data_IF_592962753932
#
_entry.id   IF_592962753932
#
_cell.length_a   1.000
_cell.length_b   1.000
_cell.length_c   1.000
_cell.angle_alpha   90.00
_cell.angle_beta   90.00
_cell.angle_gamma   90.00
#
_symmetry.space_group_name_H-M   'P 1'
#
loop_
_entity.id
_entity.type
_entity.pdbx_description
1 polymer ?
#
# COMPACT_ATOMS: atom_id res chain seq x y z
N UNK A 1 -44.06 9.66 34.12
CA UNK A 1 -45.43 10.28 33.16
C UNK A 1 -44.81 10.71 32.49
N UNK A 2 -44.42 10.79 31.48
CA UNK A 2 -44.69 9.59 29.96
C UNK A 2 -43.02 9.64 29.20
N UNK A 3 -42.27 8.96 28.77
CA UNK A 3 -43.00 7.34 28.39
C UNK A 3 -42.44 7.60 27.07
N UNK A 4 -41.17 6.23 27.00
CA UNK A 4 -40.33 6.16 26.37
C UNK A 4 -40.84 5.27 25.28
N UNK A 5 -41.36 5.83 23.84
CA UNK A 5 -41.78 5.10 22.64
C UNK A 5 -40.44 4.89 21.78
N UNK A 6 -40.50 3.45 22.20
CA UNK A 6 -39.58 2.60 20.84
C UNK A 6 -40.68 2.80 19.40
N UNK A 7 -39.99 2.23 18.36
CA UNK A 7 -40.58 1.83 17.07
C UNK A 7 -39.89 3.05 15.89
N UNK A 8 -38.86 3.06 15.44
CA UNK A 8 -38.12 3.75 14.36
C UNK A 8 -37.84 2.67 13.40
N UNK A 9 -38.98 2.04 12.88
CA UNK A 9 -38.15 0.59 11.93
C UNK A 9 -37.61 1.41 10.67
N UNK A 10 -35.77 0.99 10.70
CA UNK A 10 -35.36 0.99 9.90
C UNK A 10 -36.07 0.61 7.70
N UNK A 11 -35.67 0.91 7.45
CA UNK A 11 -36.47 0.21 6.19
C UNK A 11 -35.78 -0.77 5.73
N UNK A 12 -36.33 -2.13 5.58
CA UNK A 12 -35.82 -3.48 5.35
C UNK A 12 -35.20 -3.32 4.37
N UNK A 13 -33.82 -4.32 4.32
CA UNK A 13 -33.25 -3.96 2.61
C UNK A 13 -33.97 -5.23 2.20
N UNK A 14 -34.05 -5.03 0.55
CA UNK A 14 -35.54 -4.98 -0.04
C UNK A 14 -34.59 -7.09 -0.05
N UNK A 15 -35.61 -7.82 0.52
CA UNK A 15 -35.61 -9.05 0.34
C UNK A 15 -36.27 -9.49 -0.92
N UNK A 16 -35.50 -10.03 -1.88
CA UNK A 16 -35.76 -10.47 -3.25
C UNK A 16 -36.42 -11.82 -3.19
N UNK A 17 -37.46 -12.03 -3.26
CA UNK A 17 -38.04 -13.34 -3.42
C UNK A 17 -38.62 -13.59 -4.93
N UNK A 18 -38.51 -14.09 -5.98
CA UNK A 18 -39.06 -14.71 -6.46
C UNK A 18 -38.94 -14.96 -8.02
N UNK A 19 -38.44 -16.15 -8.38
CA UNK A 19 -38.23 -16.58 -9.93
C UNK A 19 -37.61 -16.30 -10.86
N UNK A 20 -36.91 -17.54 -11.93
CA UNK A 20 -36.26 -16.93 -12.49
C UNK A 20 -36.07 -18.40 -13.48
N UNK A 21 -35.49 -18.36 -14.86
CA UNK A 21 -34.17 -18.51 -15.69
C UNK A 21 -33.73 -17.87 -16.31
N UNK A 22 -32.68 -18.07 -17.02
CA UNK A 22 -31.27 -18.65 -16.79
C UNK A 22 -30.06 -18.47 -16.06
N UNK A 23 -29.57 -18.85 -14.84
CA UNK A 23 -27.92 -18.51 -14.60
C UNK A 23 -28.12 -18.32 -12.99
N UNK A 24 -29.62 -18.71 -12.73
CA UNK A 24 -29.43 -18.68 -11.35
C UNK A 24 -28.60 -18.77 -9.66
N UNK A 25 -28.21 -17.78 -9.24
CA UNK A 25 -27.44 -17.80 -8.56
C UNK A 25 -28.60 -17.28 -6.80
N UNK A 26 -28.55 -17.27 -5.71
CA UNK A 26 -29.40 -16.85 -5.13
C UNK A 26 -29.77 -15.03 -4.79
N UNK A 27 -28.28 -14.83 -5.04
CA UNK A 27 -28.00 -13.93 -4.11
C UNK A 27 -27.23 -12.75 -5.36
N UNK A 28 -28.05 -12.51 -6.74
CA UNK A 28 -27.10 -11.76 -7.73
C UNK A 28 -27.28 -10.07 -7.42
N UNK A 29 -25.82 -9.85 -7.32
CA UNK A 29 -25.70 -8.30 -7.03
C UNK A 29 -24.31 -7.81 -7.31
N UNK A 30 -24.32 -6.13 -7.66
CA UNK A 30 -22.84 -5.48 -8.54
C UNK A 30 -21.66 -6.03 -7.80
N UNK A 31 -20.37 -6.15 -8.59
CA UNK A 31 -19.39 -6.43 -8.67
C UNK A 31 -18.72 -5.87 -6.95
N UNK A 32 -18.95 -4.98 -6.70
CA UNK A 32 -18.86 -3.88 -5.47
C UNK A 32 -19.13 -4.64 -4.39
N UNK A 33 -20.62 -4.99 -4.67
CA UNK A 33 -21.24 -5.70 -2.89
C UNK A 33 -20.23 -7.03 -2.73
N UNK A 34 -19.75 -7.43 -3.51
CA UNK A 34 -18.99 -8.75 -3.78
C UNK A 34 -17.26 -8.88 -3.54
N UNK A 35 -17.09 -7.56 -3.25
CA UNK A 35 -15.41 -7.28 -3.25
C UNK A 35 -14.95 -8.04 -1.44
N UNK A 36 -15.17 -8.25 -0.72
CA UNK A 36 -14.59 -8.95 0.51
C UNK A 36 -14.41 -10.72 0.10
N UNK A 37 -15.39 -11.69 -1.12
CA UNK A 37 -15.54 -12.74 -1.61
C UNK A 37 -15.43 -12.76 -3.09
N UNK A 38 -14.77 -11.67 -3.55
CA UNK A 38 -14.09 -11.78 -5.38
C UNK A 38 -13.26 -12.82 -5.41
N UNK A 39 -12.89 -13.56 -4.97
CA UNK A 39 -11.82 -14.56 -5.01
C UNK A 39 -13.32 -16.13 -5.32
N UNK A 40 -14.31 -15.63 -4.73
CA UNK A 40 -15.39 -16.64 -4.55
C UNK A 40 -16.29 -16.66 -5.40
N UNK A 41 -16.21 -15.30 -6.74
CA UNK A 41 -17.02 -15.75 -7.51
C UNK A 41 -17.13 -16.39 -8.60
N UNK A 42 -17.26 -17.29 -9.27
CA UNK A 42 -17.95 -18.43 -9.81
C UNK A 42 -18.66 -18.12 -11.08
N UNK A 43 -19.90 -17.05 -10.90
CA UNK A 43 -20.89 -16.85 -12.01
C UNK A 43 -21.24 -15.54 -12.17
N UNK A 44 -21.52 -15.29 -13.69
CA UNK A 44 -21.82 -13.34 -13.56
C UNK A 44 -23.63 -13.66 -13.98
N UNK A 45 -24.12 -12.94 -13.53
CA UNK A 45 -26.02 -13.12 -13.10
C UNK A 45 -26.23 -11.61 -14.03
N UNK A 46 -27.16 -11.51 -14.33
CA UNK A 46 -28.47 -10.16 -14.41
C UNK A 46 -28.91 -9.42 -13.31
N UNK A 47 -28.99 -8.20 -13.47
CA UNK A 47 -29.30 -7.20 -12.33
C UNK A 47 -30.40 -7.05 -12.76
N UNK A 48 -31.50 -6.37 -11.83
CA UNK A 48 -32.75 -5.96 -12.23
C UNK A 48 -33.20 -4.82 -13.02
N UNK A 49 -32.28 -4.28 -12.86
CA UNK A 49 -31.59 -3.28 -14.05
C UNK A 49 -31.43 -3.38 -15.78
N UNK A 50 -31.16 -4.53 -15.78
CA UNK A 50 -30.30 -5.63 -17.18
C UNK A 50 -28.98 -5.04 -16.93
N UNK A 51 -28.28 -4.50 -16.06
CA UNK A 51 -27.10 -4.35 -15.59
C UNK A 51 -26.58 -5.96 -15.57
N UNK A 52 -25.44 -5.96 -15.65
CA UNK A 52 -24.34 -6.86 -14.87
C UNK A 52 -24.14 -7.20 -13.77
N UNK A 53 -24.15 -8.38 -12.97
CA UNK A 53 -24.04 -8.62 -11.56
C UNK A 53 -23.08 -10.16 -11.50
N UNK A 54 -22.86 -10.20 -10.41
CA UNK A 54 -22.29 -11.56 -9.74
C UNK A 54 -22.69 -12.03 -8.49
N UNK A 55 -22.80 -13.46 -8.86
CA UNK A 55 -22.86 -14.47 -7.80
C UNK A 55 -22.32 -14.95 -6.73
N UNK A 56 -22.44 -14.18 -5.56
CA UNK A 56 -21.77 -13.67 -3.98
C UNK A 56 -22.21 -14.96 -3.27
N UNK A 57 -21.46 -15.72 -3.03
CA UNK A 57 -22.04 -16.38 -1.55
C UNK A 57 -22.45 -15.20 -0.47
N UNK A 58 -23.53 -15.63 0.16
CA UNK A 58 -24.53 -14.83 1.42
C UNK A 58 -23.34 -15.25 2.62
N UNK A 59 -22.57 -14.39 2.70
CA UNK A 59 -22.20 -14.35 3.83
C UNK A 59 -22.95 -14.66 5.43
N UNK A 60 -22.71 -15.67 6.03
CA UNK A 60 -23.29 -15.85 7.46
C UNK A 60 -23.38 -14.50 8.13
N UNK A 61 -24.40 -13.64 9.24
CA UNK A 61 -24.45 -12.82 9.38
C UNK A 61 -23.75 -12.83 10.64
N UNK A 62 -22.65 -11.85 10.69
CA UNK A 62 -21.77 -12.11 11.80
C UNK A 62 -22.26 -12.20 13.29
N UNK A 63 -21.98 -13.60 13.99
CA UNK A 63 -22.02 -13.46 15.39
C UNK A 63 -21.45 -12.15 16.12
N UNK A 64 -21.96 -11.52 16.78
CA UNK A 64 -21.45 -10.14 17.79
C UNK A 64 -20.33 -10.25 17.94
N UNK A 65 -19.81 -9.51 17.09
CA UNK A 65 -18.07 -8.28 18.09
C UNK A 65 -16.95 -9.42 17.23
N UNK A 66 -17.10 -10.64 16.95
CA UNK A 66 -15.68 -11.35 16.23
C UNK A 66 -15.51 -10.24 14.93
N UNK A 67 -14.79 -9.57 15.09
CA UNK A 67 -13.65 -8.77 14.21
C UNK A 67 -13.02 -10.46 13.14
N UNK A 68 -13.03 -9.67 12.09
CA UNK A 68 -12.04 -11.21 11.06
C UNK A 68 -10.67 -10.46 11.26
N UNK A 69 -10.24 -11.50 12.01
CA UNK A 69 -8.97 -11.44 12.51
C UNK A 69 -8.17 -12.66 11.37
N UNK A 70 -8.48 -12.65 10.27
CA UNK A 70 -7.94 -13.83 9.01
C UNK A 70 -6.74 -12.61 8.47
N UNK A 71 -7.00 -11.20 8.68
CA UNK A 71 -6.32 -10.49 8.22
C UNK A 71 -4.54 -10.38 9.08
N UNK A 72 -4.80 -10.58 10.20
CA UNK A 72 -3.91 -10.71 11.28
C UNK A 72 -3.01 -11.56 11.78
N UNK A 73 -3.99 -12.82 11.40
CA UNK A 73 -3.77 -14.36 11.43
C UNK A 73 -3.41 -15.41 10.08
N UNK A 74 -3.13 -14.65 8.89
CA UNK A 74 -2.35 -15.29 8.08
C UNK A 74 -1.27 -15.49 8.21
N UNK A 75 -1.31 -17.03 7.82
CA UNK A 75 0.08 -17.80 8.05
C UNK A 75 1.49 -17.06 7.03
N UNK A 76 2.65 -16.74 7.99
CA UNK A 76 3.75 -16.36 6.95
C UNK A 76 3.92 -17.38 6.10
N UNK A 77 3.90 -17.16 4.76
CA UNK A 77 4.40 -17.59 3.57
C UNK A 77 6.30 -18.35 3.83
N UNK A 78 5.72 -19.50 4.13
CA UNK A 78 7.05 -19.88 4.20
C UNK A 78 8.11 -20.44 2.67
N UNK A 79 9.11 -20.23 2.55
CA UNK A 79 9.80 -19.88 1.04
C UNK A 79 11.25 -21.11 1.69
N UNK A 80 11.15 -21.75 0.96
CA UNK A 80 12.65 -22.76 0.83
C UNK A 80 13.51 -21.75 0.56
N UNK A 81 14.87 -21.48 1.61
CA UNK A 81 15.55 -20.40 1.23
C UNK A 81 17.01 -21.03 1.43
N UNK A 82 17.90 -20.84 0.33
CA UNK A 82 19.49 -20.85 0.88
C UNK A 82 19.73 -20.23 2.28
N UNK A 83 21.03 -20.72 2.87
CA UNK A 83 21.33 -20.45 4.02
C UNK A 83 22.19 -19.20 3.28
N UNK A 84 22.53 -17.74 3.92
CA UNK A 84 23.28 -16.60 3.19
C UNK A 84 24.44 -16.68 4.07
N UNK A 85 25.64 -16.67 3.89
CA UNK A 85 26.65 -16.20 4.78
C UNK A 85 26.81 -14.82 4.92
N UNK A 86 27.08 -14.33 6.68
CA UNK A 86 27.58 -12.94 6.34
C UNK A 86 28.33 -12.38 5.78
N UNK A 87 29.04 -12.98 5.44
CA UNK A 87 30.15 -12.23 3.73
C UNK A 87 29.22 -11.97 2.59
N UNK A 88 28.76 -12.87 2.04
CA UNK A 88 27.15 -12.93 1.12
C UNK A 88 26.82 -11.61 1.02
N UNK A 89 26.14 -11.68 2.41
CA UNK A 89 24.99 -10.36 2.64
C UNK A 89 25.71 -8.80 2.50
N UNK A 90 26.86 -9.12 3.16
CA UNK A 90 27.89 -7.76 3.35
C UNK A 90 28.29 -7.54 2.01
N UNK A 91 28.76 -8.23 1.01
CA UNK A 91 29.71 -8.28 -0.31
C UNK A 91 27.72 -7.14 -1.32
N UNK A 92 26.61 -7.55 -1.26
CA UNK A 92 25.68 -7.48 -1.53
C UNK A 92 25.18 -5.86 -0.54
N UNK A 93 25.57 -5.77 0.18
CA UNK A 93 25.48 -4.81 0.87
C UNK A 93 26.25 -3.34 0.29
N UNK A 94 27.50 -3.98 0.00
CA UNK A 94 28.49 -2.86 -0.69
C UNK A 94 28.15 -2.54 -2.51
N UNK A 95 27.38 -3.37 -2.58
CA UNK A 95 26.73 -3.10 -3.99
C UNK A 95 25.66 -2.22 -4.08
N UNK A 96 25.22 -2.14 -2.70
CA UNK A 96 24.03 -1.28 -2.30
C UNK A 96 24.47 0.07 -2.20
N UNK A 97 25.64 -0.05 -1.31
CA UNK A 97 25.96 1.46 -1.04
C UNK A 97 26.66 2.13 -2.42
N UNK A 98 27.46 1.24 -3.24
CA UNK A 98 27.99 1.94 -4.41
C UNK A 98 27.27 2.44 -5.42
N UNK A 99 25.54 1.88 -5.56
CA UNK A 99 24.72 2.55 -6.16
C UNK A 99 24.30 3.85 -5.76
N UNK A 100 24.60 4.43 -4.63
CA UNK A 100 24.32 5.76 -4.08
C UNK A 100 25.20 6.44 -4.60
N UNK A 101 26.51 6.28 -5.02
CA UNK A 101 27.54 7.05 -5.23
C UNK A 101 27.27 7.02 -7.08
N UNK A 102 27.12 5.80 -7.73
CA UNK A 102 26.43 6.44 -9.29
C UNK A 102 25.31 7.62 -9.48
N UNK A 103 23.96 7.27 -8.43
CA UNK A 103 22.86 8.02 -8.25
C UNK A 103 23.12 9.66 -8.22
N UNK A 104 24.27 10.03 -7.20
CA UNK A 104 24.62 11.29 -6.78
C UNK A 104 25.66 11.53 -8.15
N UNK A 105 26.70 10.88 -8.96
CA UNK A 105 27.66 10.86 -9.63
C UNK A 105 26.48 11.36 -11.02
N UNK A 106 25.45 10.67 -11.26
CA UNK A 106 24.74 10.64 -12.09
C UNK A 106 23.53 12.14 -11.98
N UNK A 107 23.37 12.90 -10.83
CA UNK A 107 22.64 13.81 -10.54
C UNK A 107 23.60 15.14 -10.94
N UNK A 108 24.93 15.05 -10.23
CA UNK A 108 25.82 16.04 -10.24
C UNK A 108 26.42 16.43 -11.99
N UNK A 109 26.31 15.22 -12.98
CA UNK A 109 26.46 15.20 -14.45
C UNK A 109 25.04 15.94 -15.03
N UNK A 110 23.80 15.34 -14.71
CA UNK A 110 22.75 15.85 -15.44
C UNK A 110 22.51 17.77 -14.96
N UNK A 111 22.70 18.04 -13.37
CA UNK A 111 22.94 19.48 -13.54
C UNK A 111 24.46 20.07 -14.16
N UNK A 112 25.54 19.75 -14.80
CA UNK A 112 26.59 19.77 -14.99
C UNK A 112 26.27 20.30 -16.14
N UNK A 113 25.40 19.52 -17.34
CA UNK A 113 25.09 19.76 -18.72
C UNK A 113 23.37 20.06 -18.57
N UNK A 114 23.20 21.21 -17.58
CA UNK A 114 22.03 21.54 -17.91
C UNK A 114 20.62 20.95 -17.82
N UNK A 115 21.01 19.85 -17.65
CA UNK A 115 19.60 18.93 -18.10
C UNK A 115 18.56 19.05 -16.70
N UNK A 116 17.75 20.46 -16.21
CA UNK A 116 17.65 20.07 -14.86
C UNK A 116 15.74 21.04 -15.79
N UNK A 117 15.32 20.95 -14.79
CA UNK A 117 13.86 21.29 -14.89
C UNK A 117 13.76 22.40 -15.30
N UNK A 118 13.14 23.12 -16.36
CA UNK A 118 13.53 25.02 -16.56
C UNK A 118 12.40 25.29 -15.48
N UNK A 119 13.13 26.59 -15.14
CA UNK A 119 12.37 27.16 -14.08
C UNK A 119 11.05 28.04 -14.87
N UNK A 120 9.75 28.44 -14.33
CA UNK A 120 8.63 28.80 -14.51
C UNK A 120 7.67 28.01 -14.99
N UNK A 121 8.19 26.60 -15.38
CA UNK A 121 6.95 25.68 -15.88
C UNK A 121 6.18 25.26 -15.13
N UNK A 122 5.23 25.11 -15.72
CA UNK A 122 4.22 23.88 -14.61
C UNK A 122 4.84 22.46 -14.32
N UNK A 123 5.96 21.95 -14.38
CA UNK A 123 6.52 20.86 -13.79
C UNK A 123 7.41 21.18 -13.01
N UNK A 124 7.80 22.60 -13.08
CA UNK A 124 8.93 23.35 -11.79
C UNK A 124 7.99 23.55 -10.49
N UNK A 125 6.79 23.87 -10.97
CA UNK A 125 5.42 24.30 -9.68
C UNK A 125 5.25 23.06 -9.14
N UNK A 126 4.76 22.02 -9.98
CA UNK A 126 4.43 20.59 -9.30
C UNK A 126 5.64 20.74 -8.38
N UNK A 127 6.99 20.40 -9.13
CA UNK A 127 7.78 19.62 -8.33
C UNK A 127 8.10 20.78 -7.18
N UNK A 128 8.01 21.89 -6.96
CA UNK A 128 8.22 22.79 -5.79
C UNK A 128 7.14 22.61 -4.91
N UNK A 129 5.60 22.12 -4.83
CA UNK A 129 4.53 22.05 -4.32
C UNK A 129 4.70 20.59 -3.67
N UNK A 130 5.35 19.59 -4.13
CA UNK A 130 5.43 18.41 -3.90
C UNK A 130 6.78 18.23 -3.37
N UNK A 131 7.66 18.63 -2.60
CA UNK A 131 8.99 18.97 -2.08
C UNK A 131 9.17 17.90 -1.28
N UNK A 132 9.78 16.87 -0.93
CA UNK A 132 10.52 15.73 0.13
C UNK A 132 10.65 16.57 0.75
N UNK A 133 10.83 16.36 2.16
CA UNK A 133 11.70 17.15 3.01
C UNK A 133 13.35 16.18 3.47
N UNK A 134 14.00 17.05 3.87
CA UNK A 134 15.41 16.28 3.84
C UNK A 134 15.29 14.94 4.69
N UNK A 135 15.00 14.68 5.35
CA UNK A 135 14.95 13.72 6.43
C UNK A 135 14.14 12.52 5.60
N UNK A 136 13.10 12.61 5.16
CA UNK A 136 12.56 11.31 4.49
C UNK A 136 13.41 11.28 3.03
N UNK A 137 13.46 12.12 2.40
CA UNK A 137 15.00 12.20 1.40
C UNK A 137 16.13 11.00 1.92
N UNK A 138 16.76 11.55 3.05
CA UNK A 138 17.99 10.63 3.47
C UNK A 138 17.21 9.24 3.54
N UNK A 139 16.44 9.01 4.66
CA UNK A 139 15.15 7.77 4.47
C UNK A 139 15.48 7.22 3.46
N UNK A 140 14.75 7.80 2.33
CA UNK A 140 14.89 6.74 0.83
C UNK A 140 15.97 6.32 0.51
N UNK A 141 16.63 7.53 0.34
CA UNK A 141 18.32 6.79 -0.01
C UNK A 141 18.81 5.54 0.90
N UNK A 142 18.55 5.64 1.61
CA UNK A 142 19.10 4.45 2.79
C UNK A 142 18.27 3.19 2.57
N UNK A 143 16.65 3.40 2.60
CA UNK A 143 16.25 2.46 1.53
C UNK A 143 16.47 2.04 0.67
N UNK A 144 16.90 2.46 -0.41
CA UNK A 144 17.15 2.29 -2.05
C UNK A 144 18.65 1.40 -2.01
N UNK A 145 19.52 1.86 -0.95
CA UNK A 145 20.67 1.05 -0.67
C UNK A 145 20.31 -0.74 -0.11
N UNK A 146 19.36 -0.70 0.28
CA UNK A 146 18.66 -2.34 1.23
C UNK A 146 17.83 -2.92 -0.23
N UNK A 147 17.23 -2.20 -0.97
CA UNK A 147 16.86 -2.98 -2.11
C UNK A 147 17.79 -2.90 -3.47
N UNK A 148 18.37 -2.52 -3.24
CA UNK A 148 19.40 -2.92 -4.41
C UNK A 148 20.44 -3.96 -3.91
N UNK A 149 21.01 -3.77 -2.58
CA UNK A 149 21.77 -5.15 -2.18
C UNK A 149 20.41 -6.31 -2.41
N UNK A 150 19.31 -6.19 -2.10
CA UNK A 150 18.48 -7.20 -1.83
C UNK A 150 18.50 -7.79 -3.63
N UNK A 151 18.01 -6.85 -4.76
CA UNK A 151 18.00 -7.52 -6.01
C UNK A 151 19.49 -7.61 -6.30
N UNK A 152 20.34 -7.42 -5.93
CA UNK A 152 21.68 -7.97 -6.16
C UNK A 152 21.69 -9.21 -5.86
N UNK A 153 20.94 -9.73 -4.40
CA UNK A 153 20.98 -11.31 -3.70
C UNK A 153 20.12 -12.01 -4.57
N UNK A 154 19.78 -11.06 -5.88
CA UNK A 154 18.19 -12.14 -6.21
C UNK A 154 18.86 -12.79 -7.47
N UNK A 155 19.82 -11.75 -7.95
CA UNK A 155 20.28 -11.40 -9.53
C UNK A 155 21.91 -12.64 -9.36
N UNK A 156 22.93 -12.75 -8.34
CA UNK A 156 23.84 -13.37 -8.20
C UNK A 156 23.11 -14.87 -7.72
N UNK A 157 22.04 -15.06 -7.08
CA UNK A 157 21.63 -16.64 -6.57
C UNK A 157 20.57 -16.93 -7.19
N UNK A 158 20.76 -16.28 -8.32
CA UNK A 158 19.34 -16.54 -9.28
C UNK A 158 17.86 -16.94 -8.15
N UNK A 159 17.46 -16.22 -6.91
CA UNK A 159 16.55 -16.50 -6.77
C UNK A 159 15.43 -16.28 -7.17
N UNK A 160 14.33 -16.83 -7.06
CA UNK A 160 12.91 -16.59 -7.22
C UNK A 160 11.98 -15.69 -6.47
N UNK A 161 11.39 -15.04 -7.16
CA UNK A 161 9.99 -14.04 -5.87
C UNK A 161 10.08 -14.35 -5.04
N UNK A 162 9.42 -15.49 -5.24
CA UNK A 162 8.83 -15.96 -3.70
C UNK A 162 9.92 -15.74 -2.82
N UNK A 163 11.03 -16.15 -2.85
CA UNK A 163 12.58 -15.93 -2.26
C UNK A 163 13.00 -14.38 -1.59
N UNK A 164 12.76 -13.88 -3.13
CA UNK A 164 13.16 -12.45 -2.82
C UNK A 164 11.77 -11.75 -1.39
N UNK A 165 10.90 -12.07 -2.08
CA UNK A 165 9.49 -11.77 -0.90
C UNK A 165 9.68 -12.17 0.51
N UNK A 166 9.57 -13.44 0.51
CA UNK A 166 9.38 -14.06 1.50
C UNK A 166 10.31 -14.81 2.11
N UNK A 167 12.18 -15.04 1.73
CA UNK A 167 13.11 -15.41 1.91
C UNK A 167 13.86 -14.68 2.78
N UNK A 168 14.24 -13.43 1.91
CA UNK A 168 15.22 -12.14 2.18
C UNK A 168 15.20 -11.86 3.64
N UNK A 169 13.93 -11.45 3.84
CA UNK A 169 13.09 -11.07 5.69
C UNK A 169 14.20 -11.78 6.47
N UNK A 170 14.92 -13.10 6.26
CA UNK A 170 15.85 -13.76 7.45
C UNK A 170 17.10 -13.21 7.12
N UNK A 171 17.49 -12.62 6.27
CA UNK A 171 18.59 -11.98 6.39
C UNK A 171 19.03 -10.68 6.73
N UNK A 172 19.00 -10.13 8.02
CA UNK A 172 18.55 -8.58 8.49
C UNK A 172 19.78 -8.13 8.10
N UNK A 173 20.02 -6.69 7.71
CA UNK A 173 20.92 -5.77 6.63
C UNK A 173 21.90 -5.60 8.45
N UNK A 174 21.24 -5.50 9.60
CA UNK A 174 21.65 -4.98 11.10
C UNK A 174 22.82 -5.41 11.19
N UNK A 175 23.63 -5.85 10.82
CA UNK A 175 25.16 -6.92 11.15
C UNK A 175 25.74 -6.43 9.78
N UNK A 176 25.39 -5.60 9.39
CA UNK A 176 26.29 -5.35 7.92
C UNK A 176 26.89 -3.42 7.69
N UNK A 177 27.11 -3.17 6.67
CA UNK A 177 27.97 -1.89 6.40
C UNK A 177 26.83 -0.96 6.22
N UNK A 178 25.34 -1.58 6.12
CA UNK A 178 24.43 -0.82 5.98
C UNK A 178 23.36 -0.83 7.34
N UNK A 179 24.18 -1.29 9.04
CA UNK A 179 23.58 -1.24 9.45
C UNK A 179 22.78 0.29 10.32
N UNK A 180 23.54 1.10 9.63
CA UNK A 180 23.06 2.55 9.59
C UNK A 180 21.96 3.09 9.27
N UNK A 181 21.24 2.01 8.16
CA UNK A 181 20.10 2.15 7.26
C UNK A 181 18.92 2.24 8.38
N UNK A 182 19.12 0.91 9.29
CA UNK A 182 17.92 0.96 9.79
C UNK A 182 17.63 1.70 11.15
N UNK A 183 16.22 2.62 11.50
CA UNK A 183 16.11 3.59 12.19
C UNK A 183 16.35 3.21 13.99
N UNK A 184 16.54 3.91 14.31
CA UNK A 184 17.13 3.45 15.98
C UNK A 184 16.02 4.80 16.67
N UNK A 185 15.76 4.04 17.57
CA UNK A 185 14.86 4.13 18.85
C UNK A 185 15.51 5.38 19.61
N UNK A 186 14.71 6.80 19.48
CA UNK A 186 14.77 7.86 20.35
C UNK A 186 14.87 7.43 22.21
N UNK A 187 15.45 7.84 23.11
CA UNK A 187 15.24 8.07 24.49
C UNK A 187 13.76 9.12 24.50
N UNK A 188 13.06 8.57 25.45
CA UNK A 188 11.55 9.29 25.83
C UNK A 188 11.31 9.40 26.78
N UNK A 189 10.93 10.71 27.26
CA UNK A 189 10.56 11.29 28.26
C UNK A 189 9.09 10.85 28.97
N UNK A 190 8.90 9.76 29.98
CA UNK A 190 7.71 9.71 29.94
C UNK A 190 6.88 10.68 30.74
N UNK A 191 7.01 11.72 31.45
CA UNK A 191 6.51 12.47 31.84
C UNK A 191 6.70 14.13 30.94
N UNK A 192 7.00 13.87 29.54
CA UNK A 192 6.38 14.74 28.60
C UNK A 192 4.70 15.22 28.39
N UNK A 193 4.71 16.56 28.66
CA UNK A 193 3.45 17.21 28.62
C UNK A 193 2.48 17.05 27.04
N UNK A 194 3.16 17.07 26.12
CA UNK A 194 2.84 17.70 25.17
C UNK A 194 3.42 16.17 23.83
N UNK A 195 2.62 16.23 22.88
CA UNK A 195 3.23 15.11 21.61
C UNK A 195 4.50 15.62 21.31
N UNK A 196 5.11 14.93 20.25
CA UNK A 196 6.22 15.58 19.93
C UNK A 196 5.44 15.61 18.11
N UNK A 197 6.44 16.97 17.49
CA UNK A 197 5.74 17.37 16.24
C UNK A 197 5.84 16.15 15.48
N UNK A 198 6.77 15.48 14.99
CA UNK A 198 7.11 14.17 14.81
C UNK A 198 6.48 12.59 15.08
N UNK A 199 5.67 12.53 16.03
CA UNK A 199 5.37 11.55 16.68
C UNK A 199 6.01 10.58 17.57
N UNK A 200 7.26 10.79 17.83
CA UNK A 200 7.90 9.99 18.65
C UNK A 200 7.31 9.97 19.92
N UNK A 201 7.77 9.13 20.37
CA UNK A 201 7.60 8.42 21.83
C UNK A 201 6.18 8.35 22.47
N UNK A 202 5.28 8.51 21.28
CA UNK A 202 3.92 8.45 21.49
C UNK A 202 3.12 7.07 22.22
N UNK A 203 4.15 5.67 22.17
CA UNK A 203 4.41 4.58 22.63
C UNK A 203 5.59 4.51 23.22
N UNK A 204 5.73 4.84 23.98
CA UNK A 204 7.04 4.33 25.40
C UNK A 204 8.06 3.29 25.48
N UNK A 205 7.20 2.35 24.90
CA UNK A 205 8.14 0.76 24.41
C UNK A 205 8.61 0.42 23.30
N UNK A 206 7.74 1.17 21.99
CA UNK A 206 7.78 1.57 20.79
C UNK A 206 7.46 2.58 20.36
N UNK A 207 8.91 3.47 20.75
CA UNK A 207 8.64 4.78 20.14
C UNK A 207 8.78 5.53 19.21
N UNK A 208 9.31 4.73 17.86
CA UNK A 208 9.18 4.56 16.52
C UNK A 208 7.66 4.35 16.13
N UNK A 209 6.78 4.13 17.01
CA UNK A 209 5.60 3.83 16.39
C UNK A 209 4.71 5.11 15.82
N UNK A 210 3.99 5.20 14.64
CA UNK A 210 3.45 6.19 14.47
C UNK A 210 4.43 7.53 14.11
N UNK A 211 5.59 7.49 13.88
CA UNK A 211 6.74 8.35 13.93
C UNK A 211 6.36 8.38 12.36
N UNK A 212 6.34 10.30 11.92
CA UNK A 212 6.33 10.60 10.41
C UNK A 212 7.73 10.11 9.64
N UNK A 213 7.90 10.09 8.58
CA UNK A 213 8.88 9.66 7.77
C UNK A 213 9.89 8.38 7.79
N UNK A 214 8.49 7.58 8.23
CA UNK A 214 8.68 5.98 8.77
C UNK A 214 8.00 4.81 7.93
N UNK A 215 8.77 4.05 7.47
CA UNK A 215 8.00 3.05 6.47
C UNK A 215 6.35 2.88 6.85
N UNK A 216 5.40 2.92 6.02
CA UNK A 216 4.08 2.08 6.13
C UNK A 216 4.41 0.75 6.60
N UNK A 217 3.41 0.52 7.71
CA UNK A 217 3.45 -0.87 8.58
C UNK A 217 2.42 -1.67 7.50
N UNK A 218 2.84 -3.07 7.00
CA UNK A 218 2.26 -3.73 5.69
C UNK A 218 1.47 -5.12 6.90
N UNK A 219 -0.38 -4.94 6.41
CA UNK A 219 -1.15 -5.74 6.72
C UNK A 219 -0.55 -7.12 6.14
N UNK A 220 -0.04 -6.93 4.81
CA UNK A 220 -0.17 -8.41 3.85
C UNK A 220 1.31 -8.38 3.70
N UNK A 221 2.31 -9.03 2.90
CA UNK A 221 3.22 -9.38 2.61
C UNK A 221 2.99 -8.52 0.96
N UNK A 222 4.44 -7.91 0.57
CA UNK A 222 3.81 -6.89 -0.38
C UNK A 222 4.18 -7.96 -1.59
N UNK A 223 3.57 -7.69 -3.13
CA UNK A 223 3.75 -8.30 -4.27
C UNK A 223 4.12 -7.41 -5.31
N UNK A 224 5.90 -8.16 -5.66
CA UNK A 224 6.37 -6.98 -6.71
C UNK A 224 7.02 -8.09 -7.45
N UNK A 225 7.16 -7.45 -8.55
CA UNK A 225 7.25 -8.33 -9.87
C UNK A 225 8.29 -9.20 -9.58
N UNK A 226 9.40 -8.81 -9.47
CA UNK A 226 11.03 -9.03 -9.05
C UNK A 226 10.97 -10.03 -7.22
N UNK A 227 9.97 -9.70 -6.78
CA UNK A 227 10.15 -9.27 -5.49
C UNK A 227 10.39 -8.78 -4.47
N UNK A 228 10.66 -8.03 -5.26
CA UNK A 228 11.21 -7.26 -3.98
C UNK A 228 11.04 -5.35 -3.92
N UNK A 229 10.87 -4.89 -5.66
CA UNK A 229 10.78 -3.91 -5.75
C UNK A 229 10.20 -3.33 -6.73
N UNK A 230 9.94 -3.81 -7.79
CA UNK A 230 9.66 -3.29 -9.16
C UNK A 230 8.08 -3.47 -9.13
N UNK A 231 7.42 -3.14 -9.77
CA UNK A 231 5.82 -2.89 -9.81
C UNK A 231 5.77 -4.36 -11.00
N UNK A 232 4.65 -4.65 -10.01
CA UNK A 232 4.07 -6.09 -10.84
C UNK A 232 3.75 -5.88 -12.14
N UNK A 233 4.23 -6.50 -13.37
CA UNK A 233 3.63 -6.16 -14.30
C UNK A 233 2.45 -7.99 -15.22
N UNK A 234 2.97 -8.51 -14.52
CA UNK A 234 1.20 -9.58 -14.62
C UNK A 234 0.15 -10.22 -13.60
N UNK A 235 -0.39 -10.71 -13.84
CA UNK A 235 -1.98 -11.52 -13.17
C UNK A 235 -1.00 -12.26 -12.82
N UNK A 236 -1.93 -12.68 -11.31
CA UNK A 236 -1.99 -14.30 -10.95
C UNK A 236 -2.18 -15.21 -11.40
N UNK A 237 -2.80 -15.26 -13.23
CA UNK A 237 -2.61 -16.10 -14.45
C UNK A 237 -1.69 -16.25 -15.30
N UNK A 238 -1.00 -15.17 -14.98
CA UNK A 238 0.73 -14.98 -15.92
C UNK A 238 0.20 -14.20 -16.92
N UNK A 239 -1.09 -13.41 -17.19
CA UNK A 239 -1.33 -12.76 -18.53
C UNK A 239 -1.01 -11.03 -18.08
N UNK A 240 -0.73 -10.84 -19.03
CA UNK A 240 -0.49 -8.80 -18.40
C UNK A 240 -1.24 -8.12 -17.85
N UNK A 241 -0.95 -7.08 -17.12
CA UNK A 241 -1.97 -5.97 -16.43
C UNK A 241 -2.14 -5.64 -17.55
N UNK A 242 -3.55 -4.66 -17.79
CA UNK A 242 -3.80 -3.78 -18.42
C UNK A 242 -3.21 -2.34 -17.83
N UNK A 243 -3.13 -1.33 -19.19
CA UNK A 243 -2.82 0.03 -18.77
C UNK A 243 -3.96 0.35 -17.82
N UNK A 244 -3.42 0.92 -17.04
CA UNK A 244 -4.11 1.86 -16.15
C UNK A 244 -5.06 2.97 -16.37
N UNK A 245 -4.71 3.29 -17.69
CA UNK A 245 -5.09 4.06 -18.51
C UNK A 245 -6.78 3.62 -19.18
N UNK A 246 -6.38 2.53 -19.48
CA UNK A 246 -7.12 1.71 -19.98
C UNK A 246 -8.60 1.04 -19.35
N UNK A 247 -7.76 0.89 -18.18
CA UNK A 247 -8.93 0.53 -16.96
C UNK A 247 -9.93 1.94 -16.95
N UNK A 248 -9.13 3.12 -16.47
CA UNK A 248 -9.53 4.34 -16.20
C UNK A 248 -10.85 4.77 -17.20
N UNK A 249 -10.41 4.88 -18.57
CA UNK A 249 -11.14 5.36 -18.99
C UNK A 249 -12.40 4.01 -19.88
N UNK A 250 -12.36 2.53 -19.60
CA UNK A 250 -13.24 1.89 -19.29
C UNK A 250 -14.53 1.56 -18.12
N UNK A 251 -13.53 1.85 -17.26
CA UNK A 251 -14.67 1.72 -15.92
C UNK A 251 -14.82 2.81 -15.00
N UNK A 252 -14.54 3.56 -15.25
CA UNK A 252 -14.51 4.92 -14.56
C UNK A 252 -15.69 5.83 -15.52
N UNK A 253 -16.67 6.04 -14.69
CA UNK A 253 -17.71 6.85 -16.07
C UNK A 253 -17.80 8.02 -15.13
N UNK A 254 -17.67 9.73 -15.67
CA UNK A 254 -17.71 10.90 -15.66
C UNK A 254 -18.93 11.24 -15.95
N UNK A 255 -20.11 11.44 -14.99
CA UNK A 255 -21.10 11.22 -14.78
C UNK A 255 -21.78 12.21 -13.84
N UNK A 256 -22.60 14.08 -14.21
CA UNK A 256 -23.00 14.85 -13.46
C UNK A 256 -24.40 13.83 -12.35
N UNK A 257 -23.85 13.78 -11.01
CA UNK A 257 -24.61 12.96 -10.81
C UNK A 257 -24.84 13.17 -8.90
N UNK A 258 -25.26 14.72 -7.89
CA UNK A 258 -25.03 15.00 -6.84
C UNK A 258 -25.67 14.40 -5.73
N UNK A 259 -24.76 13.74 -5.18
CA UNK A 259 -25.20 12.93 -3.85
C UNK A 259 -26.51 13.77 -2.81
N UNK A 260 -27.43 13.42 -2.82
CA UNK A 260 -28.72 13.49 -1.98
C UNK A 260 -28.56 13.54 -0.40
N UNK A 261 -28.22 13.37 0.05
CA UNK A 261 -27.90 12.81 1.51
C UNK A 261 -26.41 13.62 2.25
N UNK A 262 -25.55 13.52 1.13
CA UNK A 262 -24.19 14.49 1.62
C UNK A 262 -23.70 15.39 1.08
N UNK A 263 -23.34 16.65 1.46
CA UNK A 263 -22.92 17.94 1.19
C UNK A 263 -21.85 17.72 0.74
N UNK A 264 -20.94 18.63 -0.24
CA UNK A 264 -19.66 18.37 -0.01
C UNK A 264 -18.30 18.71 0.80
N UNK A 265 -18.74 18.82 1.93
CA UNK A 265 -17.67 19.14 3.30
C UNK A 265 -17.74 17.53 3.92
N UNK A 266 -18.65 16.53 3.56
CA UNK A 266 -18.11 15.50 3.59
C UNK A 266 -16.68 14.84 2.85
N UNK A 267 -16.46 15.28 1.60
CA UNK A 267 -14.93 15.09 0.97
C UNK A 267 -14.28 15.96 0.96
N UNK A 268 -14.51 17.12 1.60
CA UNK A 268 -13.50 18.08 2.20
C UNK A 268 -13.04 17.35 3.24
N UNK A 269 -13.77 17.33 4.60
CA UNK A 269 -13.41 16.61 5.69
C UNK A 269 -12.22 15.20 5.40
N UNK A 270 -13.05 14.52 4.71
CA UNK A 270 -12.27 13.25 4.15
C UNK A 270 -10.71 13.47 3.41
N UNK A 271 -10.65 14.09 2.49
CA UNK A 271 -9.49 14.88 2.38
C UNK A 271 -8.16 15.29 3.53
N UNK A 272 -8.61 16.30 4.41
CA UNK A 272 -8.26 16.84 5.53
C UNK A 272 -7.84 16.48 6.45
N UNK A 273 -8.74 15.09 6.55
CA UNK A 273 -8.47 13.73 7.74
C UNK A 273 -7.19 13.06 7.13
N UNK A 274 -7.26 12.66 5.64
CA UNK A 274 -6.06 11.92 4.89
C UNK A 274 -4.78 12.45 4.98
N UNK A 275 -5.23 14.15 4.86
CA UNK A 275 -3.72 14.50 4.65
C UNK A 275 -3.15 14.80 6.46
N UNK A 276 -3.56 14.28 7.25
CA UNK A 276 -3.04 14.42 8.61
C UNK A 276 -2.83 13.48 8.85
N UNK A 277 -3.54 11.95 8.24
CA UNK A 277 -3.17 10.72 8.66
C UNK A 277 -2.03 10.18 8.02
N UNK A 278 -1.49 10.76 6.43
CA UNK A 278 -0.66 9.50 5.47
C UNK A 278 -0.45 10.58 4.43
N UNK A 279 1.06 11.25 4.02
CA UNK A 279 1.59 10.89 3.13
C UNK A 279 2.60 10.22 2.21
N UNK A 280 2.71 10.09 1.48
CA UNK A 280 3.17 9.02 0.43
C UNK A 280 4.56 9.77 -0.29
N UNK A 281 5.67 10.62 0.08
CA UNK A 281 6.19 11.61 -0.88
C UNK A 281 7.14 10.87 -2.16
N UNK A 282 6.79 10.91 -3.54
CA UNK A 282 8.07 10.92 -4.84
C UNK A 282 9.24 10.65 -4.42
N UNK A 283 9.97 10.24 -5.01
CA UNK A 283 11.06 10.02 -4.94
C UNK A 283 11.91 11.37 -6.32
N UNK A 284 12.77 12.08 -5.77
CA UNK A 284 12.90 13.73 -6.79
C UNK A 284 13.99 13.80 -6.33
N UNK A 285 14.76 13.35 -7.60
CA UNK A 285 16.12 14.14 -7.84
C UNK A 285 17.08 15.14 -7.14
N UNK A 286 18.11 15.59 -6.66
CA UNK A 286 18.72 16.68 -6.98
C UNK A 286 18.40 17.64 -7.51
N UNK A 287 17.30 18.22 -8.70
CA UNK A 287 17.22 18.72 -9.58
C UNK A 287 16.39 20.00 -9.36
#
# INVERSE_FOLDING_TARGET
>A
MYGISEGGRRPGRPQGGGAAPVGQCGNCVPIVACAPLLEQVSTTCQLPDAGLGVCCPVLPKPSVGQGDNRLFTLRRQQVQMRNLSPHEVNSACQKGLSFLGQVTDLESQLIANNLVLPVDTPAHGHLKFFRVTRTARQADLAAQQVNQASRSLLNEFRLSPAQGTHGLRQFPVRNSILADNCPRAPPCNPRAKYRSIDGTCNNLENPLYGKSETSFQRVMPPVYGDGVSSPRTRSVTGSELPLERVVASNILVDRDDPDREFTLSVMQWAQWIDHDLTHAPFASLRM
#
